data_IF_823533289595
#
_entry.id   IF_823533289595
#
_cell.length_a   1.000
_cell.length_b   1.000
_cell.length_c   1.000
_cell.angle_alpha   90.00
_cell.angle_beta   90.00
_cell.angle_gamma   90.00
#
_symmetry.space_group_name_H-M   'P 1'
#
loop_
_entity.id
_entity.type
_entity.pdbx_description
1 polymer ?
#
# COMPACT_ATOMS: atom_id res chain seq x y z
N UNK A 1 -67.69 57.35 -84.07
CA UNK A 1 -66.50 57.17 -84.76
C UNK A 1 -66.20 56.43 -83.63
N UNK A 2 -65.68 54.64 -84.08
CA UNK A 2 -64.93 53.56 -83.56
C UNK A 2 -63.32 53.40 -83.63
N UNK A 3 -63.08 53.42 -82.42
CA UNK A 3 -61.90 53.42 -82.30
C UNK A 3 -61.43 51.81 -81.68
N UNK A 4 -60.80 51.30 -82.76
CA UNK A 4 -60.20 49.64 -82.27
C UNK A 4 -59.88 49.88 -81.42
N UNK A 5 -60.45 48.73 -80.57
CA UNK A 5 -60.33 47.99 -79.02
C UNK A 5 -59.80 46.54 -79.07
N UNK A 6 -57.93 46.26 -77.91
CA UNK A 6 -57.71 44.49 -78.29
C UNK A 6 -58.07 44.45 -76.97
N UNK A 7 -58.80 43.59 -76.68
CA UNK A 7 -59.88 42.56 -75.16
C UNK A 7 -58.81 42.08 -75.02
N UNK A 8 -58.28 41.59 -73.77
CA UNK A 8 -56.86 40.38 -73.51
C UNK A 8 -58.46 39.61 -72.21
N UNK A 9 -58.41 38.75 -72.94
CA UNK A 9 -59.21 37.67 -71.49
C UNK A 9 -57.91 36.86 -71.24
N UNK A 10 -57.62 36.37 -70.24
CA UNK A 10 -56.67 35.73 -69.59
C UNK A 10 -56.89 34.57 -68.31
N UNK A 11 -56.49 33.68 -68.29
CA UNK A 11 -56.68 32.80 -66.92
C UNK A 11 -55.12 32.27 -66.73
N UNK A 12 -54.80 32.33 -65.68
CA UNK A 12 -54.04 31.80 -65.12
C UNK A 12 -53.68 30.06 -64.21
N UNK A 13 -52.26 29.40 -64.75
CA UNK A 13 -52.93 27.97 -64.38
C UNK A 13 -52.55 27.79 -62.79
N UNK A 14 -53.15 26.72 -62.64
CA UNK A 14 -53.10 26.42 -61.13
C UNK A 14 -52.86 25.13 -60.52
N UNK A 15 -52.23 24.67 -60.26
CA UNK A 15 -50.73 23.58 -59.97
C UNK A 15 -51.38 23.01 -58.12
N UNK A 16 -51.98 21.81 -58.19
CA UNK A 16 -51.76 21.10 -57.38
C UNK A 16 -49.99 20.25 -56.44
N UNK A 17 -50.26 20.33 -55.15
CA UNK A 17 -49.02 19.55 -54.98
C UNK A 17 -49.78 18.55 -53.95
N UNK A 18 -49.74 17.13 -54.75
CA UNK A 18 -49.60 16.14 -53.79
C UNK A 18 -48.47 15.47 -53.02
N UNK A 19 -48.16 15.57 -51.58
CA UNK A 19 -47.47 15.45 -50.66
C UNK A 19 -47.26 14.31 -49.75
N UNK A 20 -46.08 13.24 -50.15
CA UNK A 20 -46.17 12.05 -48.79
C UNK A 20 -44.70 12.55 -48.14
N UNK A 21 -44.77 12.74 -46.59
CA UNK A 21 -44.37 12.79 -45.69
C UNK A 21 -43.07 12.25 -45.69
N UNK A 22 -41.70 13.01 -45.85
CA UNK A 22 -40.73 11.74 -45.33
C UNK A 22 -40.59 11.25 -44.13
N UNK A 23 -40.07 10.02 -43.55
CA UNK A 23 -39.90 9.65 -42.59
C UNK A 23 -38.29 9.36 -41.92
N UNK A 24 -37.66 9.38 -40.74
CA UNK A 24 -36.53 9.22 -40.29
C UNK A 24 -36.90 8.51 -39.57
N UNK A 25 -36.29 7.22 -38.75
CA UNK A 25 -36.96 6.52 -38.28
C UNK A 25 -34.86 6.05 -37.56
N UNK A 26 -34.98 6.45 -36.23
CA UNK A 26 -33.10 5.78 -35.41
C UNK A 26 -33.32 5.37 -34.34
N UNK A 27 -32.83 4.54 -34.45
CA UNK A 27 -32.83 3.14 -33.56
C UNK A 27 -31.46 2.83 -33.29
N UNK A 28 -30.84 3.19 -31.57
CA UNK A 28 -30.09 2.98 -30.95
C UNK A 28 -29.72 2.26 -29.88
N UNK A 29 -29.63 0.86 -30.25
CA UNK A 29 -29.32 0.01 -29.38
C UNK A 29 -28.46 0.18 -28.12
N UNK A 30 -28.71 -0.18 -26.82
CA UNK A 30 -28.14 0.10 -25.11
C UNK A 30 -26.67 -0.58 -25.65
N UNK A 31 -25.57 -0.01 -25.25
CA UNK A 31 -24.09 -0.33 -25.33
C UNK A 31 -24.36 -1.72 -24.54
N UNK A 32 -23.14 -2.29 -24.22
CA UNK A 32 -22.49 -3.32 -23.38
C UNK A 32 -21.72 -3.39 -22.46
N UNK A 33 -21.31 -2.97 -21.56
CA UNK A 33 -20.31 -3.21 -20.68
C UNK A 33 -20.24 -4.12 -19.12
N UNK A 34 -19.20 -4.87 -19.72
CA UNK A 34 -18.71 -5.81 -18.69
C UNK A 34 -17.51 -5.34 -17.89
N UNK A 35 -17.89 -5.47 -16.76
CA UNK A 35 -16.37 -5.23 -16.25
C UNK A 35 -16.22 -6.31 -15.17
N UNK A 36 -14.97 -7.03 -15.40
CA UNK A 36 -14.33 -7.88 -14.60
C UNK A 36 -13.19 -7.34 -13.51
N UNK A 37 -13.32 -7.84 -12.18
CA UNK A 37 -12.26 -7.22 -11.48
C UNK A 37 -11.60 -8.20 -10.89
N UNK A 38 -10.57 -8.54 -10.48
CA UNK A 38 -9.28 -9.25 -10.17
C UNK A 38 -9.03 -8.60 -8.66
N UNK A 39 -9.16 -9.64 -7.49
CA UNK A 39 -9.18 -9.10 -6.65
C UNK A 39 -7.63 -8.85 -6.34
N UNK A 40 -7.19 -8.15 -5.61
CA UNK A 40 -5.46 -8.46 -4.51
C UNK A 40 -5.34 -9.12 -3.94
N UNK A 41 -4.47 -10.31 -4.24
CA UNK A 41 -3.77 -11.44 -3.26
C UNK A 41 -2.58 -10.94 -2.26
N UNK A 42 -2.73 -11.14 -1.02
CA UNK A 42 -1.00 -10.75 -0.22
C UNK A 42 -1.26 -12.53 0.29
N UNK A 43 0.04 -12.94 -0.07
CA UNK A 43 0.71 -14.54 1.11
C UNK A 43 1.46 -13.41 1.75
N UNK A 44 1.22 -13.83 2.79
CA UNK A 44 2.14 -13.29 3.85
C UNK A 44 2.66 -14.88 5.07
N UNK A 45 4.13 -15.17 4.90
CA UNK A 45 4.80 -16.00 5.57
C UNK A 45 5.69 -15.02 6.68
N UNK A 46 4.85 -15.62 7.80
CA UNK A 46 6.19 -15.41 9.23
C UNK A 46 7.11 -16.22 9.74
N UNK A 47 7.62 -15.34 10.40
CA UNK A 47 8.98 -16.64 11.18
C UNK A 47 8.50 -15.64 12.58
N UNK A 48 8.62 -16.61 13.68
CA UNK A 48 9.13 -16.34 15.32
C UNK A 48 10.17 -15.75 15.54
N UNK A 49 10.21 -14.95 16.41
CA UNK A 49 11.21 -14.46 17.18
C UNK A 49 11.65 -15.32 18.28
N UNK A 50 13.12 -15.21 18.70
CA UNK A 50 13.63 -16.37 19.15
C UNK A 50 14.16 -15.34 20.35
N UNK A 51 13.61 -15.46 21.68
CA UNK A 51 14.05 -14.72 23.03
C UNK A 51 15.05 -15.98 23.64
N UNK A 52 16.56 -15.50 23.66
CA UNK A 52 17.35 -16.32 24.65
C UNK A 52 17.58 -15.56 25.88
N UNK A 53 18.11 -16.04 27.06
CA UNK A 53 18.02 -15.88 28.56
C UNK A 53 18.72 -16.82 29.30
N UNK A 54 20.11 -16.00 29.20
CA UNK A 54 21.18 -16.48 30.37
C UNK A 54 21.15 -16.32 31.97
N UNK A 55 20.83 -16.80 32.76
CA UNK A 55 20.59 -16.55 33.92
C UNK A 55 21.63 -16.83 34.95
N UNK A 56 22.42 -17.47 34.60
CA UNK A 56 23.23 -18.48 35.17
C UNK A 56 23.99 -18.14 35.98
N UNK A 57 25.01 -16.80 35.58
CA UNK A 57 25.54 -15.69 36.90
C UNK A 57 24.58 -15.05 37.79
N UNK A 58 23.63 -14.93 37.27
CA UNK A 58 22.68 -14.76 38.62
C UNK A 58 21.75 -15.66 39.71
N UNK A 59 21.73 -16.85 39.10
CA UNK A 59 21.77 -18.27 39.66
C UNK A 59 23.14 -18.82 40.78
N UNK A 60 24.14 -18.07 40.26
CA UNK A 60 25.51 -18.16 41.19
C UNK A 60 25.64 -17.30 42.16
N UNK A 61 25.27 -15.76 42.21
CA UNK A 61 25.14 -15.42 42.97
C UNK A 61 24.02 -14.81 43.85
N UNK A 62 22.66 -15.64 43.83
CA UNK A 62 21.78 -16.44 44.73
C UNK A 62 22.63 -17.52 45.36
N UNK A 63 23.79 -17.92 45.21
CA UNK A 63 24.19 -19.56 45.76
C UNK A 63 23.55 -21.01 45.17
N UNK A 64 22.97 -20.22 44.06
CA UNK A 64 22.45 -21.80 43.46
C UNK A 64 23.19 -22.32 41.92
N UNK A 65 24.69 -22.29 42.37
CA UNK A 65 25.90 -22.12 41.05
C UNK A 65 25.82 -23.44 40.93
N UNK A 66 26.32 -23.94 39.54
CA UNK A 66 26.21 -25.09 39.23
C UNK A 66 28.25 -25.70 39.93
N UNK A 67 27.99 -26.89 40.92
CA UNK A 67 28.66 -27.48 41.22
C UNK A 67 30.50 -27.82 41.02
N UNK A 68 30.35 -27.33 39.57
CA UNK A 68 31.56 -26.80 38.88
C UNK A 68 32.18 -25.93 39.48
N UNK A 69 31.29 -24.47 39.23
CA UNK A 69 31.35 -23.46 39.37
C UNK A 69 32.03 -22.95 40.52
N UNK A 70 31.66 -23.41 41.76
CA UNK A 70 31.19 -23.27 43.62
C UNK A 70 33.03 -24.13 43.30
N UNK A 71 32.92 -24.62 42.80
CA UNK A 71 34.63 -26.08 43.38
C UNK A 71 35.70 -24.95 42.55
N UNK A 72 35.42 -24.66 41.38
CA UNK A 72 36.67 -23.89 41.57
C UNK A 72 36.70 -22.54 41.91
N UNK A 73 36.30 -21.34 41.90
CA UNK A 73 36.37 -20.50 42.76
C UNK A 73 36.23 -20.42 44.14
N UNK A 74 36.15 -22.24 45.17
CA UNK A 74 36.59 -22.29 46.12
C UNK A 74 37.90 -22.64 46.42
N UNK A 75 38.63 -23.25 44.63
CA UNK A 75 39.89 -23.97 44.64
C UNK A 75 40.70 -22.25 44.36
N UNK A 76 40.35 -21.50 43.83
CA UNK A 76 40.91 -20.47 43.30
C UNK A 76 41.11 -19.60 44.49
N UNK A 77 39.95 -19.22 45.65
CA UNK A 77 40.21 -18.60 46.82
C UNK A 77 40.87 -19.16 47.55
N UNK A 78 40.86 -20.55 47.65
CA UNK A 78 41.89 -21.37 48.59
C UNK A 78 43.08 -20.93 48.48
N UNK A 79 43.64 -20.95 47.30
CA UNK A 79 44.93 -21.01 46.58
C UNK A 79 45.49 -19.56 47.34
N UNK A 80 44.65 -18.75 46.51
CA UNK A 80 44.86 -16.84 47.16
C UNK A 80 45.35 -16.79 48.45
N UNK A 81 44.03 -17.32 49.32
CA UNK A 81 44.42 -17.43 50.91
C UNK A 81 45.71 -17.62 51.23
N UNK A 82 45.85 -19.28 51.06
CA UNK A 82 46.89 -19.82 51.19
C UNK A 82 48.63 -19.00 50.69
N UNK A 83 48.29 -18.73 49.89
CA UNK A 83 49.54 -17.66 49.16
C UNK A 83 49.79 -16.44 50.02
N UNK A 84 48.49 -15.71 50.51
CA UNK A 84 48.55 -14.78 51.61
C UNK A 84 49.44 -15.11 53.29
N UNK A 85 48.33 -16.35 53.31
CA UNK A 85 49.11 -16.90 54.65
C UNK A 85 50.73 -16.98 54.65
N UNK A 86 51.31 -17.81 53.82
CA UNK A 86 52.47 -17.97 53.26
C UNK A 86 53.04 -16.39 53.65
N UNK A 87 52.84 -15.07 52.86
CA UNK A 87 53.07 -13.79 52.99
C UNK A 87 53.27 -13.40 54.59
N UNK A 88 51.94 -13.60 55.13
CA UNK A 88 51.89 -13.53 56.68
C UNK A 88 52.92 -14.04 57.55
N UNK A 89 53.22 -15.29 57.35
CA UNK A 89 53.84 -16.27 58.28
C UNK A 89 55.62 -15.92 57.77
N UNK A 90 55.65 -15.61 56.62
CA UNK A 90 57.12 -14.69 56.29
C UNK A 90 57.54 -13.07 57.26
N UNK A 91 56.47 -12.13 57.29
CA UNK A 91 56.21 -10.88 57.60
C UNK A 91 56.18 -10.94 59.44
N UNK A 92 55.46 -12.03 59.85
CA UNK A 92 55.71 -12.62 61.35
C UNK A 92 57.29 -12.93 62.02
N UNK A 93 57.84 -13.40 60.92
CA UNK A 93 59.08 -13.81 60.95
C UNK A 93 60.05 -12.89 61.35
N UNK A 94 60.15 -11.94 60.41
CA UNK A 94 61.05 -10.42 60.33
C UNK A 94 60.29 -10.12 61.35
N UNK A 95 59.23 -9.61 61.84
CA UNK A 95 59.19 -9.17 63.14
C UNK A 95 59.76 -9.88 64.34
N UNK A 96 59.49 -11.00 64.42
CA UNK A 96 60.06 -11.50 65.26
C UNK A 96 61.65 -11.68 65.48
N UNK A 97 62.12 -11.55 64.45
CA UNK A 97 63.74 -11.39 64.17
C UNK A 97 63.94 -10.18 64.70
N UNK A 98 63.30 -8.91 64.47
CA UNK A 98 63.08 -7.81 64.78
C UNK A 98 63.26 -7.05 66.69
N UNK A 99 64.14 -8.09 67.48
CA UNK A 99 64.09 -8.16 68.77
C UNK A 99 64.57 -6.55 69.01
N UNK A 100 65.31 -5.90 68.43
CA UNK A 100 65.90 -4.23 68.88
C UNK A 100 64.64 -3.34 69.10
N UNK A 101 63.68 -3.89 67.98
CA UNK A 101 62.65 -2.53 68.22
C UNK A 101 61.66 -2.78 69.97
N UNK A 102 61.57 -1.66 70.62
CA UNK A 102 60.66 -2.03 71.66
C UNK A 102 59.52 -2.54 71.73
N UNK A 103 59.03 -3.66 71.59
CA UNK A 103 57.76 -3.88 71.47
C UNK A 103 57.71 -5.48 71.66
N UNK A 104 56.74 -6.22 71.86
CA UNK A 104 56.37 -7.41 72.01
C UNK A 104 55.47 -7.99 70.51
N UNK A 105 56.16 -8.41 69.74
CA UNK A 105 55.67 -9.11 68.69
C UNK A 105 54.88 -10.23 68.34
N UNK A 106 55.59 -11.27 70.00
CA UNK A 106 54.29 -11.98 69.80
C UNK A 106 53.42 -12.03 70.10
N UNK A 107 52.97 -11.30 71.43
CA UNK A 107 51.91 -10.60 71.86
C UNK A 107 50.86 -9.82 70.97
N UNK A 108 51.61 -9.02 70.10
CA UNK A 108 51.11 -8.57 69.01
C UNK A 108 50.43 -9.41 67.89
N UNK A 109 51.04 -10.80 67.68
CA UNK A 109 51.05 -11.21 66.11
C UNK A 109 50.07 -11.91 66.64
N UNK A 110 49.77 -12.64 68.58
CA UNK A 110 48.55 -13.72 68.80
C UNK A 110 47.83 -12.82 68.91
N UNK A 111 47.25 -11.03 68.89
CA UNK A 111 46.26 -10.50 68.94
C UNK A 111 45.79 -10.44 67.17
N UNK A 112 46.54 -10.17 66.53
CA UNK A 112 46.60 -9.89 65.19
C UNK A 112 45.62 -11.62 64.68
N UNK A 113 46.15 -12.66 64.73
CA UNK A 113 45.87 -13.90 64.33
C UNK A 113 44.37 -13.76 65.31
N UNK A 114 44.06 -13.80 66.56
CA UNK A 114 42.71 -13.80 67.01
C UNK A 114 41.52 -13.43 66.09
N UNK A 115 41.81 -12.00 65.23
CA UNK A 115 40.82 -11.18 64.27
C UNK A 115 40.69 -11.72 63.15
N UNK A 116 41.97 -12.48 62.78
CA UNK A 116 42.21 -12.65 61.12
C UNK A 116 40.97 -13.75 60.80
N UNK A 117 40.50 -13.08 59.49
CA UNK A 117 39.55 -14.55 58.93
C UNK A 117 39.97 -14.68 57.91
N UNK A 118 39.82 -15.78 56.98
CA UNK A 118 39.73 -16.26 55.86
C UNK A 118 38.36 -16.63 55.08
N UNK A 119 37.51 -15.74 54.84
CA UNK A 119 35.57 -16.27 54.27
C UNK A 119 36.45 -16.61 52.88
N UNK A 120 35.91 -17.84 52.91
CA UNK A 120 35.74 -18.12 50.69
C UNK A 120 34.30 -17.94 50.92
N UNK A 121 33.73 -17.36 49.41
CA UNK A 121 32.99 -16.86 49.06
C UNK A 121 32.20 -18.39 48.27
N UNK A 122 31.00 -18.56 48.84
CA UNK A 122 30.32 -19.92 47.70
C UNK A 122 29.72 -18.83 46.67
N UNK A 123 28.86 -17.45 46.93
CA UNK A 123 28.37 -17.16 45.98
C UNK A 123 29.22 -16.48 44.81
N UNK A 124 28.41 -16.05 43.58
CA UNK A 124 29.01 -15.53 42.83
C UNK A 124 28.60 -13.96 42.74
N UNK A 125 30.02 -12.84 42.58
CA UNK A 125 29.28 -11.47 42.62
C UNK A 125 27.78 -11.18 41.81
N UNK A 126 27.28 -10.37 42.83
CA UNK A 126 26.27 -9.79 42.32
C UNK A 126 26.45 -8.75 41.43
N UNK A 127 25.82 -8.38 40.47
CA UNK A 127 25.79 -7.96 39.56
C UNK A 127 24.68 -7.09 38.70
N UNK A 128 24.10 -6.48 37.95
CA UNK A 128 22.83 -5.37 37.64
C UNK A 128 22.82 -6.51 36.39
N UNK A 129 23.64 -7.23 35.91
CA UNK A 129 24.76 -7.54 34.53
C UNK A 129 24.36 -8.85 34.19
N UNK A 130 24.02 -9.72 35.40
CA UNK A 130 24.26 -11.24 35.92
C UNK A 130 23.29 -12.08 34.56
N UNK A 131 22.48 -11.28 33.94
CA UNK A 131 21.48 -11.73 33.08
C UNK A 131 21.55 -11.43 31.53
N UNK A 132 21.78 -12.31 30.82
CA UNK A 132 22.16 -12.07 29.26
C UNK A 132 20.76 -12.40 28.58
N UNK A 133 20.08 -11.04 27.74
CA UNK A 133 19.10 -11.14 26.88
C UNK A 133 19.37 -11.03 25.85
N UNK A 134 19.20 -12.07 24.44
CA UNK A 134 19.00 -12.13 23.57
C UNK A 134 18.22 -12.22 22.49
N UNK A 135 17.79 -11.12 21.91
CA UNK A 135 16.61 -11.75 21.22
C UNK A 135 16.57 -10.95 19.54
N UNK A 136 16.65 -12.63 18.59
CA UNK A 136 16.45 -12.52 17.21
C UNK A 136 15.22 -11.99 16.67
N UNK A 137 15.03 -11.25 16.21
CA UNK A 137 13.34 -11.02 15.52
C UNK A 137 12.84 -11.40 14.46
N UNK A 138 11.83 -11.87 14.41
CA UNK A 138 11.13 -12.72 13.56
C UNK A 138 11.13 -11.84 12.17
N UNK A 139 11.46 -12.56 10.98
CA UNK A 139 10.75 -11.98 9.65
C UNK A 139 9.56 -12.26 8.93
N UNK A 140 8.61 -11.04 8.47
CA UNK A 140 7.55 -11.09 7.77
C UNK A 140 7.80 -11.19 6.27
N UNK A 141 7.97 -12.12 5.00
CA UNK A 141 7.44 -12.06 4.27
C UNK A 141 6.31 -11.79 3.38
N UNK A 142 5.83 -10.70 2.40
CA UNK A 142 5.01 -10.37 1.83
C UNK A 142 4.93 -10.28 0.35
N UNK A 143 4.31 -11.41 -0.37
CA UNK A 143 3.76 -11.07 -1.72
C UNK A 143 2.87 -10.83 -2.17
N UNK A 144 2.70 -10.06 -2.83
CA UNK A 144 1.54 -9.28 -3.40
C UNK A 144 1.13 -9.50 -4.43
N UNK A 145 0.18 -9.71 -4.81
CA UNK A 145 -0.38 -10.42 -6.82
C UNK A 145 -1.41 -9.39 -6.25
N UNK A 146 -0.63 -7.90 -7.41
CA UNK A 146 -1.68 -6.82 -7.95
C UNK A 146 -2.98 -7.10 -8.41
N UNK A 147 -4.04 -7.03 -7.96
CA UNK A 147 -5.35 -7.11 -8.91
C UNK A 147 -5.52 -6.25 -10.34
N UNK A 148 -6.98 -6.28 -10.73
CA UNK A 148 -6.70 -5.27 -11.67
C UNK A 148 -8.32 -5.20 -12.50
N UNK A 149 -8.69 -4.38 -12.96
CA UNK A 149 -10.04 -4.01 -13.53
C UNK A 149 -10.09 -4.02 -15.04
N UNK A 150 -10.45 -5.05 -15.72
CA UNK A 150 -11.26 -5.64 -17.28
C UNK A 150 -12.22 -4.84 -17.58
N UNK A 151 -12.27 -3.80 -18.47
CA UNK A 151 -13.38 -3.21 -19.15
C UNK A 151 -13.64 -4.03 -20.74
N UNK A 152 -14.88 -4.84 -21.06
CA UNK A 152 -15.17 -5.00 -21.93
C UNK A 152 -16.05 -4.31 -22.91
N UNK A 153 -15.93 -3.15 -23.34
CA UNK A 153 -17.20 -2.30 -24.20
C UNK A 153 -17.36 -2.67 -25.22
N UNK A 154 -18.76 -2.96 -25.49
CA UNK A 154 -19.43 -3.55 -27.11
C UNK A 154 -20.05 -2.37 -27.11
N UNK A 155 -19.66 -1.52 -27.94
CA UNK A 155 -20.19 -0.04 -28.58
C UNK A 155 -20.96 -0.78 -29.89
N UNK A 156 -22.52 -0.10 -29.51
CA UNK A 156 -23.61 -0.33 -30.77
C UNK A 156 -23.88 0.79 -31.33
N UNK A 157 -23.65 0.67 -32.96
CA UNK A 157 -24.05 1.50 -34.05
C UNK A 157 -25.68 1.66 -33.93
N UNK A 158 -26.06 2.77 -34.19
CA UNK A 158 -27.76 3.01 -34.50
C UNK A 158 -27.88 2.73 -35.82
N UNK A 159 -29.20 2.23 -35.48
CA UNK A 159 -29.42 1.63 -37.27
C UNK A 159 -30.35 3.03 -37.81
N UNK A 160 -29.85 3.44 -38.85
CA UNK A 160 -30.68 4.63 -39.27
C UNK A 160 -32.04 4.20 -40.64
N UNK A 161 -33.29 4.41 -40.45
CA UNK A 161 -34.37 4.15 -42.02
C UNK A 161 -34.62 5.33 -42.04
N UNK A 162 -34.33 5.62 -43.72
CA UNK A 162 -34.89 7.20 -44.05
C UNK A 162 -35.69 6.64 -45.21
N UNK A 163 -37.04 6.95 -45.41
CA UNK A 163 -38.19 7.28 -45.99
C UNK A 163 -37.74 8.20 -46.47
N UNK A 164 -37.61 8.92 -48.07
CA UNK A 164 -37.92 10.13 -48.21
C UNK A 164 -38.56 10.46 -48.59
N UNK A 165 -39.44 11.60 -48.57
CA UNK A 165 -40.95 12.37 -48.87
C UNK A 165 -40.84 12.62 -49.90
N UNK A 166 -41.96 12.56 -50.82
CA UNK A 166 -42.39 12.38 -52.52
C UNK A 166 -43.17 13.58 -52.46
N UNK A 167 -43.21 14.37 -53.62
CA UNK A 167 -43.89 15.71 -53.91
C UNK A 167 -44.14 15.67 -55.55
N UNK A 168 -46.10 15.34 -55.60
CA UNK A 168 -45.83 15.38 -57.04
C UNK A 168 -47.01 16.73 -57.84
N UNK A 169 -46.48 17.08 -58.14
CA UNK A 169 -46.96 18.60 -59.26
C UNK A 169 -47.81 17.91 -59.73
N UNK A 170 -49.12 18.80 -60.38
CA UNK A 170 -50.08 18.45 -60.99
C UNK A 170 -51.05 19.61 -61.63
N UNK A 171 -51.26 19.40 -63.01
CA UNK A 171 -51.61 20.78 -63.16
C UNK A 171 -53.25 20.28 -62.96
N UNK A 172 -53.75 21.09 -61.82
CA UNK A 172 -55.41 21.56 -62.01
C UNK A 172 -56.03 22.23 -63.07
N UNK A 173 -55.60 23.64 -63.87
CA UNK A 173 -55.62 24.18 -64.37
C UNK A 173 -54.93 24.82 -65.55
N UNK A 174 -55.02 24.76 -66.94
CA UNK A 174 -53.95 25.28 -68.25
C UNK A 174 -54.79 26.64 -68.32
N UNK A 175 -53.38 27.43 -67.96
CA UNK A 175 -53.43 28.72 -68.62
C UNK A 175 -53.87 28.70 -69.68
N UNK A 176 -54.87 30.28 -70.28
CA UNK A 176 -55.07 30.60 -72.02
C UNK A 176 -54.56 31.95 -71.38
N UNK A 177 -54.67 32.67 -73.19
CA UNK A 177 -54.26 33.76 -73.09
C UNK A 177 -55.30 34.88 -74.70
N UNK A 178 -55.94 34.54 -74.75
CA UNK A 178 -56.96 35.07 -76.04
C UNK A 178 -57.03 36.88 -76.46
N UNK A 179 -56.85 37.01 -77.12
CA UNK A 179 -56.59 38.83 -77.46
C UNK A 179 -57.64 38.71 -78.90
N UNK A 180 -58.86 39.50 -78.40
CA UNK A 180 -59.55 40.12 -79.85
C UNK A 180 -59.78 41.38 -79.84
N UNK A 181 -60.01 41.90 -80.85
CA UNK A 181 -60.08 43.57 -81.37
C UNK A 181 -61.40 43.41 -81.99
N UNK A 182 -62.46 44.25 -81.71
CA UNK A 182 -63.29 45.00 -81.52
C UNK A 182 -63.68 46.00 -82.78
N UNK A 183 -63.95 45.87 -84.05
CA UNK A 183 -63.71 47.25 -84.90
C UNK A 183 -63.12 47.74 -86.37
N UNK A 184 -63.01 45.74 -86.81
CA UNK A 184 -62.62 45.98 -88.16
C UNK A 184 -63.28 45.63 -89.14
N UNK A 185 -64.02 46.40 -90.06
CA UNK A 185 -64.48 45.90 -91.33
C UNK A 185 -63.29 46.27 -92.23
N UNK A 186 -62.72 45.48 -92.89
CA UNK A 186 -61.84 45.75 -94.07
C UNK A 186 -61.72 44.49 -94.85
N UNK A 187 -62.34 44.67 -95.51
CA UNK A 187 -62.00 43.62 -97.05
C UNK A 187 -60.77 43.87 -97.55
N UNK A 188 -60.10 42.18 -97.07
CA UNK A 188 -58.95 42.37 -98.62
C UNK A 188 -58.96 40.99 -98.66
N UNK A 189 -59.11 40.63 -100.19
CA UNK A 189 -59.14 38.94 -100.76
C UNK A 189 -57.35 39.14 -101.20
N UNK A 190 -56.89 38.05 -100.49
CA UNK A 190 -56.17 37.00 -101.03
C UNK A 190 -55.35 36.31 -99.43
#
# INVERSE_FOLDING_TARGET
MNIPRIQIDQQYSKVGLEREVGRLNIETPTPKLEISQQQVSVQMDRSDGKLEIDSRKAWSALGSARLEEVTDRIAQESLQISMQNIANISSEGDRMMAFHNKGNAFAEIARERMFRQYPIEVCGSPSYDNVDIEYTPGKVDMEWKSGGVKFDFNRTQPRVDYYPGKVNPYLIQKNYLFFSSSGKQLDAVV
#
